data_IF_158268861026
#
_entry.id   IF_158268861026
#
_cell.length_a   1.000
_cell.length_b   1.000
_cell.length_c   1.000
_cell.angle_alpha   90.00
_cell.angle_beta   90.00
_cell.angle_gamma   90.00
#
_symmetry.space_group_name_H-M   'P 1'
#
loop_
_entity.id
_entity.type
_entity.pdbx_description
1 polymer ?
#
# COMPACT_ATOMS: atom_id res chain seq x y z
N UNK A 1 -27.53 -87.76 38.28
CA UNK A 1 -26.57 -88.86 37.97
C UNK A 1 -26.04 -87.66 36.14
N UNK A 2 -25.05 -87.47 36.88
CA UNK A 2 -23.61 -87.86 35.62
C UNK A 2 -24.53 -86.86 34.01
N UNK A 3 -23.76 -85.86 33.46
CA UNK A 3 -22.44 -85.21 33.02
C UNK A 3 -22.31 -85.34 31.59
N UNK A 4 -21.55 -84.80 31.13
CA UNK A 4 -20.51 -84.57 29.70
C UNK A 4 -21.75 -84.54 28.44
N UNK A 5 -21.58 -83.60 27.87
CA UNK A 5 -20.26 -82.68 27.21
C UNK A 5 -21.28 -81.73 26.27
N UNK A 6 -21.64 -80.25 26.44
CA UNK A 6 -19.87 -79.29 27.19
C UNK A 6 -18.78 -79.33 26.58
N UNK A 7 -18.59 -78.97 25.28
CA UNK A 7 -17.54 -78.45 24.63
C UNK A 7 -17.73 -78.02 23.36
N UNK A 8 -18.94 -77.32 22.71
CA UNK A 8 -18.83 -77.11 21.29
C UNK A 8 -19.25 -75.89 21.30
N UNK A 9 -19.89 -75.12 22.42
CA UNK A 9 -20.39 -73.91 22.03
C UNK A 9 -19.80 -72.62 22.47
N UNK A 10 -19.04 -72.72 23.07
CA UNK A 10 -18.47 -71.48 23.95
C UNK A 10 -17.27 -71.13 23.18
N UNK A 11 -16.59 -71.64 21.82
CA UNK A 11 -15.97 -71.46 21.33
C UNK A 11 -15.90 -70.55 19.91
N UNK A 12 -17.74 -70.28 19.77
CA UNK A 12 -18.00 -69.80 18.29
C UNK A 12 -18.50 -68.58 18.62
N UNK A 13 -18.61 -68.18 20.21
CA UNK A 13 -19.15 -66.69 20.47
C UNK A 13 -18.15 -65.72 20.93
N UNK A 14 -16.67 -66.01 21.18
CA UNK A 14 -15.99 -65.19 21.58
C UNK A 14 -15.42 -64.58 20.49
N UNK A 15 -14.99 -65.63 18.75
CA UNK A 15 -14.19 -65.11 17.85
C UNK A 15 -15.35 -64.30 16.82
N UNK A 16 -16.33 -63.88 17.35
CA UNK A 16 -16.94 -62.62 16.28
C UNK A 16 -17.16 -61.44 17.12
N UNK A 17 -16.87 -61.26 18.25
CA UNK A 17 -17.27 -60.21 18.93
C UNK A 17 -15.99 -59.49 19.10
N UNK A 18 -14.62 -59.80 18.44
CA UNK A 18 -13.53 -59.03 18.51
C UNK A 18 -12.73 -58.32 17.26
N UNK A 19 -13.83 -58.93 15.65
CA UNK A 19 -13.15 -57.45 14.98
C UNK A 19 -14.72 -57.17 14.55
N UNK A 20 -15.30 -56.88 14.81
CA UNK A 20 -16.58 -55.84 14.86
C UNK A 20 -15.76 -54.50 16.06
N UNK A 21 -15.18 -54.28 16.81
CA UNK A 21 -15.03 -53.02 17.56
C UNK A 21 -13.95 -52.96 16.88
N UNK A 22 -12.49 -53.58 16.22
CA UNK A 22 -11.19 -53.22 16.11
C UNK A 22 -11.28 -52.57 14.55
N UNK A 23 -12.40 -52.74 13.68
CA UNK A 23 -12.56 -51.82 12.49
C UNK A 23 -13.07 -50.95 12.87
N UNK A 24 -14.19 -50.56 13.59
CA UNK A 24 -15.13 -49.68 14.16
C UNK A 24 -14.12 -48.35 14.55
N UNK A 25 -13.08 -48.97 15.53
CA UNK A 25 -11.86 -47.96 15.97
C UNK A 25 -11.02 -47.19 14.92
N UNK A 26 -10.53 -48.28 14.01
CA UNK A 26 -9.94 -47.92 12.77
C UNK A 26 -10.81 -46.94 12.05
N UNK A 27 -11.65 -46.63 11.43
CA UNK A 27 -12.79 -46.06 10.85
C UNK A 27 -12.66 -44.49 11.54
N UNK A 28 -13.00 -44.09 13.02
CA UNK A 28 -12.84 -43.77 14.08
C UNK A 28 -10.95 -42.97 13.70
N UNK A 29 -10.51 -43.79 13.77
CA UNK A 29 -9.00 -42.81 13.86
C UNK A 29 -8.67 -42.54 12.58
N UNK A 30 -9.09 -43.17 11.17
CA UNK A 30 -8.91 -42.80 9.78
C UNK A 30 -9.89 -41.56 9.64
N UNK A 31 -11.14 -41.13 10.22
CA UNK A 31 -11.71 -40.40 10.50
C UNK A 31 -11.22 -38.72 10.90
N UNK A 32 -10.53 -38.69 11.72
CA UNK A 32 -9.97 -37.93 12.49
C UNK A 32 -8.67 -37.45 12.04
N UNK A 33 -8.15 -38.09 10.66
CA UNK A 33 -6.64 -37.49 10.54
C UNK A 33 -6.84 -36.81 9.02
N UNK A 34 -7.58 -36.58 8.27
CA UNK A 34 -8.13 -35.73 7.04
C UNK A 34 -8.58 -34.27 7.57
N UNK A 35 -8.81 -33.83 8.59
CA UNK A 35 -9.00 -32.17 8.93
C UNK A 35 -7.35 -31.77 9.10
N UNK A 36 -6.65 -32.13 8.21
CA UNK A 36 -5.77 -31.11 8.12
C UNK A 36 -6.34 -30.26 7.51
N UNK A 37 -6.96 -29.00 7.70
CA UNK A 37 -7.05 -27.53 7.41
C UNK A 37 -5.75 -27.07 7.63
N UNK A 38 -4.76 -26.65 6.49
CA UNK A 38 -4.23 -25.97 6.12
C UNK A 38 -5.49 -24.41 5.98
N UNK A 39 -5.69 -24.10 6.63
CA UNK A 39 -5.80 -22.86 6.87
C UNK A 39 -5.22 -21.94 5.98
N UNK A 40 -5.12 -21.86 4.47
CA UNK A 40 -4.33 -20.99 3.70
C UNK A 40 -5.22 -19.86 3.88
N UNK A 41 -4.10 -18.38 4.65
CA UNK A 41 -4.58 -17.53 5.32
C UNK A 41 -4.96 -16.62 3.54
N UNK A 42 -6.56 -16.27 3.75
CA UNK A 42 -7.81 -15.96 2.31
C UNK A 42 -6.75 -14.77 1.94
N UNK A 43 -5.77 -13.91 2.37
CA UNK A 43 -5.27 -12.82 2.25
C UNK A 43 -3.97 -13.50 1.60
N UNK A 44 -3.41 -14.71 1.64
CA UNK A 44 -2.34 -15.01 1.01
C UNK A 44 -2.48 -15.18 -0.47
N UNK A 45 -1.94 -14.41 -1.34
CA UNK A 45 -2.83 -14.87 -2.94
C UNK A 45 -1.26 -14.86 -3.78
N UNK A 46 -0.53 -16.08 -4.29
CA UNK A 46 0.29 -16.18 -5.34
C UNK A 46 -0.48 -15.70 -6.76
N UNK A 47 0.44 -14.60 -7.06
CA UNK A 47 0.35 -13.65 -8.49
C UNK A 47 1.19 -14.60 -9.61
N UNK A 48 2.10 -15.21 -9.44
CA UNK A 48 3.24 -15.67 -10.25
C UNK A 48 2.45 -16.38 -11.58
N UNK A 49 1.84 -16.48 -11.63
CA UNK A 49 0.97 -17.30 -12.75
C UNK A 49 -0.36 -16.68 -13.15
N UNK A 50 -0.46 -15.31 -12.74
CA UNK A 50 -1.78 -14.48 -12.57
C UNK A 50 -1.84 -13.23 -13.83
N UNK A 51 -3.18 -13.57 -14.54
CA UNK A 51 -3.04 -12.28 -15.60
C UNK A 51 -4.14 -11.40 -15.11
N UNK A 52 -3.76 -10.61 -15.47
CA UNK A 52 -5.14 -9.14 -15.17
C UNK A 52 -6.22 -9.19 -16.26
N UNK A 53 -7.42 -8.36 -16.12
CA UNK A 53 -8.21 -8.65 -17.37
C UNK A 53 -7.21 -7.57 -18.16
N UNK A 54 -6.83 -6.16 -17.52
CA UNK A 54 -5.77 -5.70 -18.89
C UNK A 54 -4.52 -5.89 -18.96
N UNK A 55 -3.75 -5.86 -19.62
CA UNK A 55 -2.41 -5.33 -19.35
C UNK A 55 -2.10 -4.40 -18.48
N UNK A 56 -0.98 -4.98 -17.25
CA UNK A 56 -0.57 -3.76 -16.84
C UNK A 56 0.38 -3.03 -17.91
N UNK A 57 0.31 -1.77 -18.23
CA UNK A 57 1.10 -0.86 -18.57
C UNK A 57 1.98 0.34 -17.75
N UNK A 58 3.38 -0.13 -18.13
CA UNK A 58 4.25 0.96 -17.81
C UNK A 58 4.79 2.12 -18.78
N UNK A 59 4.70 3.07 -18.77
CA UNK A 59 5.14 4.41 -19.67
C UNK A 59 6.35 4.65 -18.88
N UNK A 60 7.38 5.07 -19.81
CA UNK A 60 8.99 6.18 -19.15
C UNK A 60 9.05 6.67 -19.91
N UNK A 61 7.92 7.99 -19.67
CA UNK A 61 8.09 9.41 -19.61
C UNK A 61 8.84 10.26 -19.62
N UNK A 62 9.62 10.15 -18.31
CA UNK A 62 11.15 10.57 -18.36
C UNK A 62 12.04 10.33 -19.83
N UNK A 63 11.98 9.35 -20.27
CA UNK A 63 12.96 8.73 -21.06
C UNK A 63 12.56 9.48 -22.44
N UNK A 64 11.55 9.69 -22.68
CA UNK A 64 10.63 9.78 -24.17
C UNK A 64 10.72 11.32 -24.22
N UNK A 65 10.77 12.22 -23.26
CA UNK A 65 10.86 13.24 -23.35
C UNK A 65 12.42 14.13 -23.79
N UNK A 66 13.68 13.33 -22.76
CA UNK A 66 14.97 13.78 -23.19
C UNK A 66 15.34 12.98 -24.92
N UNK A 67 13.88 12.67 -25.81
CA UNK A 67 14.56 11.72 -26.74
C UNK A 67 13.26 12.63 -27.96
N UNK A 68 12.72 13.81 -27.95
CA UNK A 68 11.92 14.57 -28.36
C UNK A 68 12.49 14.49 -29.57
N UNK A 69 11.70 14.50 -30.79
CA UNK A 69 12.48 15.00 -32.15
C UNK A 69 12.67 16.39 -32.09
N UNK A 70 13.62 16.68 -33.00
CA UNK A 70 13.81 18.41 -33.05
C UNK A 70 12.69 19.12 -33.73
N UNK A 71 11.69 18.89 -34.39
CA UNK A 71 10.13 19.18 -34.75
C UNK A 71 9.14 18.94 -33.55
N UNK A 72 9.16 20.14 -33.28
CA UNK A 72 7.90 20.32 -32.15
C UNK A 72 6.81 20.07 -32.45
N UNK A 73 6.23 20.50 -34.03
CA UNK A 73 4.63 19.66 -34.21
C UNK A 73 4.53 18.18 -34.23
N UNK A 74 5.49 17.72 -34.61
CA UNK A 74 5.64 16.37 -34.47
C UNK A 74 6.14 15.58 -33.09
N UNK A 75 6.81 15.88 -31.89
CA UNK A 75 6.60 16.01 -31.16
C UNK A 75 5.09 16.07 -30.33
N UNK A 76 4.89 16.81 -30.53
CA UNK A 76 3.29 17.45 -29.99
C UNK A 76 2.28 16.49 -30.08
N UNK A 77 2.52 16.14 -31.30
CA UNK A 77 1.17 14.94 -31.81
C UNK A 77 1.38 14.15 -31.28
N UNK A 78 2.70 13.36 -31.58
CA UNK A 78 3.33 12.06 -30.49
C UNK A 78 3.03 11.91 -29.45
N UNK A 79 3.49 12.74 -28.67
CA UNK A 79 2.78 13.27 -27.37
C UNK A 79 1.31 12.68 -26.77
N UNK A 80 0.66 13.99 -27.20
CA UNK A 80 -0.65 13.67 -27.38
C UNK A 80 -1.51 12.67 -27.31
N UNK A 81 -1.23 11.98 -28.46
CA UNK A 81 -1.35 10.56 -28.69
C UNK A 81 -1.50 9.55 -27.91
N UNK A 82 0.02 9.14 -27.28
CA UNK A 82 0.51 8.50 -26.70
C UNK A 82 -0.31 8.65 -25.04
N UNK A 83 0.29 10.05 -24.77
CA UNK A 83 -0.28 10.26 -22.62
C UNK A 83 -1.44 10.87 -22.57
N UNK A 84 -2.18 11.47 -23.69
CA UNK A 84 -4.04 12.07 -23.71
C UNK A 84 -3.88 12.66 -22.39
N UNK A 85 -4.76 12.36 -21.45
CA UNK A 85 -5.23 13.46 -20.08
C UNK A 85 -3.47 13.46 -19.28
N UNK A 86 -2.90 12.24 -19.27
CA UNK A 86 -0.99 12.63 -18.36
C UNK A 86 -0.57 13.72 -19.26
N UNK A 87 -0.51 14.13 -20.60
CA UNK A 87 -0.17 15.16 -21.51
C UNK A 87 -0.48 16.28 -20.75
N UNK A 88 -2.07 16.44 -20.41
CA UNK A 88 -2.31 17.92 -20.19
C UNK A 88 -2.38 17.66 -18.61
N UNK A 89 -2.02 17.40 -17.78
CA UNK A 89 -2.07 16.94 -16.07
C UNK A 89 -0.36 17.70 -15.81
N UNK A 90 0.64 17.08 -16.75
CA UNK A 90 1.82 17.11 -16.73
C UNK A 90 2.29 18.56 -17.26
N UNK A 91 1.41 19.17 -18.13
CA UNK A 91 1.88 20.55 -18.50
C UNK A 91 1.51 21.89 -17.72
N UNK A 92 0.15 21.06 -17.54
CA UNK A 92 -0.62 22.20 -17.41
C UNK A 92 -0.96 22.32 -15.73
N UNK A 93 -0.70 21.22 -14.83
CA UNK A 93 -0.57 21.22 -12.89
C UNK A 93 0.67 20.70 -12.48
N UNK A 94 1.14 19.84 -13.23
CA UNK A 94 2.75 19.16 -12.13
C UNK A 94 3.73 20.22 -13.03
N UNK A 95 3.86 20.65 -14.36
CA UNK A 95 4.58 21.71 -14.44
C UNK A 95 4.23 23.22 -14.42
N UNK A 96 2.99 23.20 -14.71
CA UNK A 96 2.72 24.46 -14.88
C UNK A 96 3.32 25.73 -16.10
N UNK A 97 3.14 24.74 -16.78
CA UNK A 97 3.84 25.73 -18.29
C UNK A 97 3.44 26.03 -19.41
N UNK A 98 2.00 25.56 -19.46
CA UNK A 98 0.93 26.37 -20.16
C UNK A 98 0.01 25.05 -20.65
N UNK A 99 -0.84 25.31 -21.78
CA UNK A 99 -1.76 24.40 -21.92
C UNK A 99 -1.05 23.03 -22.78
N UNK A 100 -1.76 21.93 -22.63
CA UNK A 100 -0.93 21.12 -23.67
C UNK A 100 -1.52 21.02 -25.27
N UNK A 101 -2.59 21.79 -25.47
CA UNK A 101 -2.86 22.08 -26.55
C UNK A 101 -2.20 23.42 -27.64
N UNK A 102 -0.97 23.71 -26.70
CA UNK A 102 -0.03 24.85 -27.55
C UNK A 102 0.81 24.28 -27.74
N UNK A 103 1.53 25.39 -29.13
CA UNK A 103 2.42 24.75 -29.89
C UNK A 103 3.62 25.63 -28.92
N UNK A 104 3.72 26.64 -28.32
CA UNK A 104 4.41 27.28 -27.30
C UNK A 104 4.78 26.46 -25.68
N UNK A 105 3.84 25.56 -25.75
CA UNK A 105 4.00 24.47 -24.47
C UNK A 105 5.03 23.34 -24.97
N UNK A 106 5.28 23.25 -26.08
CA UNK A 106 6.47 22.23 -26.38
C UNK A 106 7.50 22.96 -26.63
N UNK A 107 7.88 24.63 -26.88
CA UNK A 107 9.15 25.25 -26.67
C UNK A 107 9.51 25.18 -25.07
N UNK A 108 8.34 25.55 -24.43
CA UNK A 108 8.77 25.13 -22.68
C UNK A 108 9.00 23.97 -22.04
N UNK A 109 8.72 23.15 -22.74
CA UNK A 109 9.33 21.80 -22.15
C UNK A 109 10.59 21.40 -22.25
N UNK A 110 11.05 21.59 -24.09
CA UNK A 110 12.44 21.58 -24.57
C UNK A 110 13.01 22.40 -23.65
N UNK A 111 12.83 23.92 -23.51
CA UNK A 111 13.40 24.64 -22.26
C UNK A 111 14.04 23.75 -20.83
N UNK A 112 12.42 23.13 -20.42
CA UNK A 112 12.41 22.82 -19.07
C UNK A 112 13.81 21.47 -19.08
N UNK A 113 13.63 20.84 -20.17
CA UNK A 113 14.54 19.69 -20.17
C UNK A 113 15.81 20.15 -20.83
N UNK A 114 16.09 20.92 -20.90
CA UNK A 114 17.29 21.88 -21.52
C UNK A 114 18.23 22.56 -20.62
N UNK A 115 17.32 22.82 -19.65
CA UNK A 115 17.85 23.74 -18.31
C UNK A 115 18.68 23.09 -17.74
N UNK A 116 20.14 23.62 -17.67
CA UNK A 116 21.13 23.22 -16.28
C UNK A 116 21.04 22.13 -15.33
N UNK A 117 19.97 22.56 -14.30
CA UNK A 117 19.63 22.17 -13.14
C UNK A 117 18.37 21.31 -13.54
N UNK A 118 18.16 21.09 -14.63
CA UNK A 118 17.21 19.99 -14.75
C UNK A 118 17.75 18.80 -15.19
N UNK A 119 18.75 19.14 -16.30
CA UNK A 119 19.77 18.18 -16.76
C UNK A 119 20.88 17.36 -15.57
N UNK A 120 20.84 18.10 -14.92
CA UNK A 120 21.63 17.40 -13.60
C UNK A 120 20.90 16.19 -12.79
N UNK A 121 19.05 17.03 -12.65
CA UNK A 121 18.15 16.18 -11.94
C UNK A 121 18.37 14.60 -12.92
N UNK A 122 18.23 15.00 -14.48
CA UNK A 122 18.00 13.70 -15.05
C UNK A 122 19.11 12.66 -15.06
N UNK A 123 20.62 13.03 -14.96
CA UNK A 123 21.74 12.47 -15.09
C UNK A 123 21.56 11.56 -13.67
N UNK A 124 20.78 12.70 -12.20
CA UNK A 124 20.94 12.12 -11.31
C UNK A 124 19.79 10.46 -10.91
N UNK A 125 18.34 10.94 -11.90
CA UNK A 125 17.73 9.92 -12.18
C UNK A 125 18.04 8.75 -12.86
N UNK A 126 18.38 8.36 -13.95
CA UNK A 126 19.76 8.04 -15.17
C UNK A 126 20.22 7.13 -14.20
N UNK A 127 21.06 7.32 -13.29
CA UNK A 127 21.88 6.93 -12.32
C UNK A 127 21.56 6.06 -11.25
N UNK A 128 20.37 6.36 -10.74
CA UNK A 128 19.47 5.75 -9.52
C UNK A 128 18.21 5.40 -10.22
N UNK A 129 16.93 6.06 -9.73
CA UNK A 129 15.61 5.42 -9.73
C UNK A 129 14.94 5.43 -11.12
N UNK A 130 15.96 6.19 -12.14
CA UNK A 130 15.77 5.60 -13.42
C UNK A 130 16.22 4.41 -14.48
N UNK A 131 17.32 3.87 -13.58
CA UNK A 131 18.00 2.92 -14.19
C UNK A 131 17.07 1.51 -14.50
N UNK A 132 17.24 1.25 -15.63
CA UNK A 132 16.35 0.19 -15.91
C UNK A 132 16.17 -1.44 -15.50
N UNK A 133 17.31 -1.15 -14.77
CA UNK A 133 16.78 -2.76 -14.19
C UNK A 133 16.22 -2.72 -12.76
N UNK A 134 16.31 -1.41 -12.36
CA UNK A 134 16.06 -0.96 -11.22
C UNK A 134 13.98 -0.70 -11.41
N UNK A 135 13.52 0.06 -12.00
CA UNK A 135 12.35 0.15 -12.98
C UNK A 135 11.95 -0.91 -13.03
N UNK A 136 12.36 -1.91 -13.56
CA UNK A 136 11.81 -3.65 -14.23
C UNK A 136 11.50 -3.88 -12.42
N UNK A 137 12.58 -3.90 -11.52
CA UNK A 137 11.95 -4.46 -9.88
C UNK A 137 11.09 -4.14 -9.63
N UNK A 138 10.83 -2.27 -9.28
CA UNK A 138 9.73 -1.55 -9.19
C UNK A 138 7.93 -1.79 -9.95
N UNK A 139 8.45 -2.01 -11.53
CA UNK A 139 7.27 -2.50 -12.03
C UNK A 139 6.84 -4.00 -11.78
N UNK A 140 7.59 -4.87 -11.52
CA UNK A 140 7.22 -5.67 -11.31
C UNK A 140 6.81 -6.08 -10.10
N UNK A 141 6.77 -5.09 -8.86
CA UNK A 141 6.30 -5.21 -7.34
C UNK A 141 5.30 -4.49 -7.82
N UNK A 142 4.78 -3.63 -8.65
CA UNK A 142 3.41 -2.48 -8.83
C UNK A 142 3.00 -3.53 -9.63
N UNK A 143 2.95 -4.61 -10.36
CA UNK A 143 2.12 -5.43 -11.27
C UNK A 143 1.78 -6.45 -10.03
N UNK A 144 2.58 -7.22 -9.69
CA UNK A 144 1.82 -8.13 -8.52
C UNK A 144 1.14 -7.67 -7.59
N UNK A 145 1.60 -6.20 -7.03
CA UNK A 145 0.76 -5.42 -6.25
C UNK A 145 -1.08 -5.42 -6.56
N UNK A 146 -0.92 -5.11 -7.95
CA UNK A 146 -2.20 -4.94 -8.45
C UNK A 146 -2.77 -6.06 -9.02
N UNK A 147 -1.80 -7.08 -9.00
CA UNK A 147 -3.00 -8.37 -9.59
C UNK A 147 -3.42 -9.11 -8.11
N UNK A 148 -2.95 -8.55 -7.11
CA UNK A 148 -3.54 -8.86 -5.97
C UNK A 148 -4.50 -8.23 -5.42
N UNK A 149 -4.11 -6.47 -5.70
CA UNK A 149 -5.63 -5.75 -5.77
C UNK A 149 -6.36 -6.41 -6.44
N UNK A 150 -6.63 -6.86 -7.91
CA UNK A 150 -7.61 -7.13 -8.42
C UNK A 150 -8.52 -8.78 -7.69
N UNK A 151 -7.71 -9.35 -7.24
CA UNK A 151 -8.26 -10.48 -6.35
C UNK A 151 -9.36 -9.80 -5.19
N UNK A 152 -8.50 -9.00 -4.64
CA UNK A 152 -9.36 -8.33 -3.14
C UNK A 152 -10.06 -6.94 -3.53
N UNK A 153 -10.41 -6.76 -5.10
CA UNK A 153 -10.79 -6.11 -5.46
C UNK A 153 -11.41 -5.85 -6.58
N UNK A 154 -12.24 -7.11 -7.57
CA UNK A 154 -12.14 -7.30 -8.87
C UNK A 154 -12.65 -6.39 -9.74
N UNK A 155 -13.68 -5.14 -9.17
CA UNK A 155 -14.63 -3.98 -9.72
C UNK A 155 -13.52 -2.68 -9.90
N UNK A 156 -12.30 -2.93 -9.22
CA UNK A 156 -11.33 -1.45 -9.19
C UNK A 156 -10.23 -1.57 -10.50
N UNK A 157 -10.48 -0.78 -11.41
CA UNK A 157 -9.54 -0.78 -12.62
C UNK A 157 -8.53 -0.55 -11.65
N UNK A 158 -7.27 -1.07 -12.68
CA UNK A 158 -5.83 -1.12 -12.51
C UNK A 158 -5.30 -0.16 -13.45
N UNK A 159 -4.50 1.10 -12.96
CA UNK A 159 -4.03 2.62 -13.54
C UNK A 159 -2.60 1.89 -14.48
N UNK A 160 -2.02 2.59 -15.18
CA UNK A 160 -1.58 2.74 -16.11
C UNK A 160 0.15 3.58 -15.23
N UNK A 161 0.68 2.87 -15.14
CA UNK A 161 2.30 3.70 -14.27
C UNK A 161 3.08 3.96 -15.18
N UNK A 162 3.20 5.18 -14.83
CA UNK A 162 3.96 6.65 -15.64
C UNK A 162 5.45 7.17 -14.98
N UNK A 163 6.40 6.68 -15.55
CA UNK A 163 7.80 7.05 -14.90
C UNK A 163 7.94 8.39 -15.54
N UNK A 164 7.92 9.70 -14.85
CA UNK A 164 8.26 11.22 -15.05
C UNK A 164 9.24 11.82 -14.18
N UNK A 165 10.08 13.18 -14.65
CA UNK A 165 10.70 13.91 -13.53
C UNK A 165 9.51 14.94 -13.62
N UNK A 166 9.10 15.01 -12.03
CA UNK A 166 7.60 16.03 -12.16
C UNK A 166 8.60 17.50 -11.50
N UNK A 167 10.04 17.83 -11.76
CA UNK A 167 10.67 18.93 -11.34
C UNK A 167 10.60 19.02 -10.05
N UNK A 168 9.99 17.97 -9.14
CA UNK A 168 10.05 18.21 -7.67
C UNK A 168 8.78 18.74 -7.00
N UNK A 169 8.20 18.63 -7.83
CA UNK A 169 6.19 19.47 -7.40
C UNK A 169 5.44 18.20 -7.42
N UNK A 170 5.55 16.97 -7.56
CA UNK A 170 4.89 15.90 -7.34
C UNK A 170 5.69 14.25 -7.29
N UNK A 171 5.93 13.91 -6.09
CA UNK A 171 6.47 12.37 -5.94
C UNK A 171 5.44 11.54 -6.48
N UNK A 172 4.07 11.39 -6.33
CA UNK A 172 3.34 10.51 -6.77
C UNK A 172 1.77 11.66 -7.01
N UNK A 173 1.23 11.62 -8.32
CA UNK A 173 0.35 12.21 -9.49
C UNK A 173 -0.76 11.10 -9.36
N UNK A 174 -1.73 10.86 -8.69
CA UNK A 174 -2.72 9.72 -8.40
C UNK A 174 -3.77 10.52 -9.63
N UNK A 175 -4.52 9.37 -10.86
CA UNK A 175 -5.83 9.47 -11.21
C UNK A 175 -6.07 8.20 -11.37
N UNK A 176 -7.96 8.63 -12.40
CA UNK A 176 -8.34 7.30 -12.18
C UNK A 176 -7.96 6.51 -13.27
N UNK A 177 -7.22 6.56 -14.19
CA UNK A 177 -6.72 6.02 -15.51
C UNK A 177 -5.37 5.40 -15.44
N UNK A 178 -4.47 6.61 -14.42
CA UNK A 178 -2.85 6.28 -14.16
C UNK A 178 -2.10 6.81 -12.46
N UNK A 179 -1.43 6.03 -12.58
CA UNK A 179 -0.35 6.73 -11.43
C UNK A 179 0.90 7.18 -12.18
N UNK A 180 1.16 8.48 -11.67
CA UNK A 180 2.31 9.37 -12.76
C UNK A 180 3.45 9.27 -11.26
N UNK A 181 4.11 8.66 -10.96
CA UNK A 181 5.42 9.19 -9.95
C UNK A 181 7.06 9.65 -10.74
N UNK A 182 7.09 11.24 -9.85
CA UNK A 182 8.22 11.59 -9.89
C UNK A 182 9.50 10.70 -9.85
N UNK A 183 10.26 10.21 -10.64
CA UNK A 183 11.47 9.67 -10.47
C UNK A 183 12.55 10.45 -9.24
N UNK A 184 12.75 11.64 -9.86
CA UNK A 184 13.70 12.69 -8.73
C UNK A 184 13.18 12.56 -7.13
N UNK A 185 12.16 12.14 -6.54
CA UNK A 185 11.85 11.74 -5.53
C UNK A 185 12.44 10.78 -4.82
N UNK A 186 13.05 9.66 -5.67
CA UNK A 186 13.47 8.46 -4.94
C UNK A 186 14.79 8.13 -5.37
N UNK A 187 15.80 9.45 -5.33
CA UNK A 187 17.12 9.13 -6.04
C UNK A 187 17.73 8.98 -4.79
N UNK A 188 17.77 8.62 -3.64
CA UNK A 188 18.33 8.04 -2.65
C UNK A 188 18.72 9.70 -1.47
N UNK A 189 18.56 9.17 -0.09
CA UNK A 189 18.29 10.13 0.53
C UNK A 189 20.09 10.73 0.85
N UNK A 190 20.84 10.34 0.96
CA UNK A 190 22.67 10.37 0.73
C UNK A 190 23.07 11.01 -1.20
N UNK A 191 21.78 11.08 -1.88
CA UNK A 191 22.05 11.64 -3.43
C UNK A 191 22.56 13.16 -2.82
N UNK A 192 24.13 13.93 -3.74
CA UNK A 192 23.98 15.09 -3.74
C UNK A 192 23.17 16.25 -3.54
N UNK A 193 21.94 15.98 -5.06
CA UNK A 193 21.52 16.89 -5.47
C UNK A 193 20.40 17.24 -4.01
N UNK A 194 19.87 16.65 -3.30
CA UNK A 194 18.91 16.89 -2.44
C UNK A 194 19.79 17.74 -1.30
N UNK A 195 21.09 17.70 -1.17
CA UNK A 195 21.51 19.29 -0.71
C UNK A 195 21.49 20.59 -0.89
N UNK A 196 21.13 20.50 -2.60
CA UNK A 196 20.98 21.56 -3.05
C UNK A 196 19.26 22.27 -3.01
N UNK A 197 18.28 21.19 -2.59
CA UNK A 197 17.61 21.32 -2.44
C UNK A 197 17.24 23.17 -1.57
N UNK A 198 16.09 23.96 -1.87
CA UNK A 198 15.96 25.20 0.04
C UNK A 198 15.06 24.26 0.30
N UNK A 199 15.78 24.25 1.64
CA UNK A 199 15.51 23.38 3.17
C UNK A 199 13.97 23.94 3.77
N UNK A 200 13.43 25.05 3.03
CA UNK A 200 12.03 25.42 3.33
C UNK A 200 10.85 24.78 2.83
N UNK A 201 11.16 23.85 1.38
CA UNK A 201 10.61 23.47 1.04
C UNK A 201 10.20 21.79 1.18
N UNK A 202 11.81 21.39 0.81
CA UNK A 202 12.08 20.12 0.94
C UNK A 202 13.11 20.03 3.21
N UNK A 203 12.33 19.89 4.14
CA UNK A 203 13.12 19.76 5.27
C UNK A 203 13.43 18.67 5.24
N UNK A 204 14.51 18.35 6.23
CA UNK A 204 15.71 16.95 6.29
C UNK A 204 14.76 15.81 6.57
N UNK A 205 13.50 15.69 7.00
CA UNK A 205 12.51 14.50 7.32
C UNK A 205 12.27 13.99 5.79
N UNK A 206 11.65 14.94 4.96
CA UNK A 206 11.67 14.65 3.50
C UNK A 206 12.66 14.23 2.55
N UNK A 207 13.94 14.62 2.72
CA UNK A 207 14.61 14.08 2.18
C UNK A 207 15.16 12.62 2.43
N UNK A 208 15.02 12.32 3.84
CA UNK A 208 15.54 11.10 4.16
C UNK A 208 14.92 10.04 4.03
N UNK A 209 13.56 10.17 3.29
CA UNK A 209 12.00 10.00 2.29
C UNK A 209 12.06 9.78 0.74
N UNK A 210 13.39 10.47 0.91
CA UNK A 210 13.86 10.44 -0.52
C UNK A 210 14.63 9.10 -1.10
N UNK A 211 13.91 7.67 -0.97
CA UNK A 211 14.38 6.34 -1.13
C UNK A 211 14.04 6.05 -1.71
N UNK A 212 14.45 5.27 -2.94
CA UNK A 212 14.17 4.51 -3.65
C UNK A 212 13.41 3.23 -3.51
N UNK A 213 13.76 2.72 -2.26
CA UNK A 213 12.73 1.37 -1.47
C UNK A 213 11.06 1.72 -1.12
N UNK A 214 11.11 3.16 -1.43
CA UNK A 214 9.54 3.48 -1.11
C UNK A 214 8.66 3.48 -2.17
N UNK A 215 9.47 3.52 -3.66
CA UNK A 215 8.81 4.07 -4.77
C UNK A 215 7.63 3.15 -4.85
N UNK A 216 7.35 1.69 -5.09
CA UNK A 216 6.39 1.33 -5.56
C UNK A 216 5.27 1.26 -4.31
N UNK A 217 5.65 1.53 -2.76
CA UNK A 217 4.87 1.47 -1.68
C UNK A 217 4.02 2.83 -2.22
N UNK A 218 4.54 3.80 -2.57
CA UNK A 218 4.06 5.46 -2.38
C UNK A 218 3.46 5.31 -3.64
N UNK A 219 3.51 5.08 -4.78
CA UNK A 219 2.98 4.89 -5.74
C UNK A 219 1.79 4.03 -5.81
N UNK A 220 1.36 3.00 -5.47
CA UNK A 220 0.72 2.08 -4.75
C UNK A 220 -0.52 2.86 -3.76
N UNK A 221 0.16 3.01 -2.57
CA UNK A 221 -0.23 3.84 -1.40
C UNK A 221 -0.76 5.38 -1.77
N UNK A 222 -0.41 6.24 -2.93
CA UNK A 222 -1.01 7.53 -3.26
C UNK A 222 -2.18 7.16 -4.33
N UNK A 223 -1.95 6.33 -4.41
CA UNK A 223 -3.27 5.60 -5.91
C UNK A 223 -4.32 5.24 -5.60
N UNK A 224 -3.94 4.31 -4.26
CA UNK A 224 -5.67 4.11 -3.59
C UNK A 224 -5.83 5.08 -2.41
N UNK A 225 -5.25 5.85 -1.81
CA UNK A 225 -5.65 7.47 -1.08
C UNK A 225 -6.47 8.42 -2.08
N UNK A 226 -6.50 7.85 -3.07
CA UNK A 226 -7.63 8.70 -4.52
C UNK A 226 -8.72 8.17 -4.61
N UNK A 227 -8.45 6.86 -5.22
CA UNK A 227 -9.20 6.01 -5.77
C UNK A 227 -10.02 5.48 -4.39
N UNK A 228 -10.01 5.35 -3.48
CA UNK A 228 -10.75 4.54 -2.52
C UNK A 228 -11.54 5.70 -1.82
N UNK A 229 -11.37 7.04 -1.76
CA UNK A 229 -12.20 7.75 -0.82
C UNK A 229 -13.19 8.20 -0.68
N UNK A 230 -14.22 7.90 -1.97
CA UNK A 230 -15.47 7.37 -2.10
C UNK A 230 -16.09 6.52 -1.74
N UNK A 231 -15.36 5.78 -0.68
CA UNK A 231 -16.08 4.26 -0.54
C UNK A 231 -16.31 4.46 0.81
N UNK A 232 -17.07 5.12 1.34
CA UNK A 232 -17.71 5.43 2.82
C UNK A 232 -16.78 6.15 3.95
N UNK A 233 -15.97 6.85 3.00
CA UNK A 233 -15.49 7.90 4.12
C UNK A 233 -16.10 9.29 3.82
N UNK A 234 -15.94 10.13 4.90
CA UNK A 234 -16.90 11.25 5.28
C UNK A 234 -15.86 12.45 5.81
N UNK A 235 -14.82 11.97 6.37
CA UNK A 235 -14.07 12.99 6.50
C UNK A 235 -14.47 14.27 7.86
N UNK A 236 -15.41 13.52 8.70
CA UNK A 236 -16.10 14.73 9.23
C UNK A 236 -15.17 14.47 10.90
N UNK A 237 -14.33 13.50 11.10
CA UNK A 237 -13.93 13.53 12.72
C UNK A 237 -12.21 12.64 12.29
N UNK A 238 -12.04 12.93 13.20
CA UNK A 238 -10.31 12.50 13.58
C UNK A 238 -10.39 10.45 13.28
N UNK A 239 -11.43 9.91 13.68
CA UNK A 239 -11.83 8.91 13.54
C UNK A 239 -11.97 8.54 12.49
N UNK A 240 -12.61 9.32 11.20
CA UNK A 240 -12.62 8.77 10.21
C UNK A 240 -11.24 8.79 8.83
N UNK A 241 -10.49 9.80 9.17
CA UNK A 241 -9.51 9.98 8.48
C UNK A 241 -8.76 8.46 8.62
N UNK A 242 -8.38 8.67 10.49
CA UNK A 242 -7.82 7.68 11.04
C UNK A 242 -8.25 5.91 10.18
N UNK A 243 -9.42 5.94 10.22
CA UNK A 243 -9.71 4.35 9.74
C UNK A 243 -9.95 4.33 8.48
N UNK A 244 -10.05 5.64 7.69
CA UNK A 244 -9.34 5.92 6.24
C UNK A 244 -8.10 5.23 6.07
N UNK A 245 -7.14 5.94 6.06
CA UNK A 245 -5.61 5.60 6.41
C UNK A 245 -5.18 3.97 6.86
N UNK A 246 -6.07 3.39 8.16
CA UNK A 246 -6.07 2.20 8.47
C UNK A 246 -6.69 1.27 7.59
N UNK A 247 -7.78 1.47 6.76
CA UNK A 247 -8.15 0.46 5.86
C UNK A 247 -6.89 0.47 4.51
N UNK A 248 -6.63 1.93 4.15
CA UNK A 248 -5.70 1.78 2.52
C UNK A 248 -4.51 0.95 2.82
N UNK A 249 -3.83 1.34 4.29
CA UNK A 249 -2.89 0.33 4.68
C UNK A 249 -2.89 -0.99 4.82
N UNK A 250 -3.60 -1.70 5.60
CA UNK A 250 -3.84 -2.77 5.32
C UNK A 250 -4.14 -3.81 3.84
N UNK A 251 -4.87 -2.54 3.45
CA UNK A 251 -4.71 -3.17 1.68
C UNK A 251 -3.44 -3.39 1.34
N UNK A 252 -3.00 -1.91 1.21
CA UNK A 252 -1.73 -2.37 0.53
C UNK A 252 -0.96 -2.99 1.28
N UNK A 253 -0.65 -3.47 2.42
CA UNK A 253 -0.14 -5.10 3.37
C UNK A 253 -0.37 -6.02 2.55
N UNK A 254 -1.77 -5.90 2.50
CA UNK A 254 -1.91 -7.30 1.83
C UNK A 254 -1.67 -7.50 -0.25
N UNK A 255 -1.63 -6.18 -0.83
CA UNK A 255 -1.40 -6.09 -1.97
C UNK A 255 0.11 -6.12 -2.29
N UNK A 256 1.39 -5.82 -1.18
CA UNK A 256 2.84 -6.14 -1.12
C UNK A 256 3.29 -6.67 0.01
N UNK A 257 2.84 -7.66 0.28
CA UNK A 257 3.18 -8.90 1.21
C UNK A 257 4.53 -8.75 1.83
N UNK A 258 5.44 -8.75 0.68
CA UNK A 258 7.16 -8.72 0.64
C UNK A 258 7.72 -7.55 1.15
N UNK A 259 6.45 -6.47 1.27
CA UNK A 259 7.21 -5.29 1.53
C UNK A 259 6.92 -4.91 3.69
N UNK A 260 8.01 -4.74 4.16
CA UNK A 260 8.15 -4.29 5.68
C UNK A 260 7.25 -3.42 5.27
N UNK A 261 6.40 -3.55 6.84
CA UNK A 261 5.67 -2.28 7.25
C UNK A 261 6.08 -0.80 7.67
N UNK A 262 7.41 -0.87 7.72
CA UNK A 262 7.80 0.56 8.04
C UNK A 262 8.18 0.91 6.25
N UNK A 263 8.06 0.10 5.52
CA UNK A 263 8.32 0.63 4.31
C UNK A 263 6.76 1.15 3.56
N UNK A 264 5.61 0.77 4.38
CA UNK A 264 4.43 1.19 3.74
C UNK A 264 4.01 2.02 4.59
N UNK A 265 4.55 2.34 5.62
CA UNK A 265 4.37 3.63 6.48
C UNK A 265 5.41 4.81 5.81
N UNK A 266 6.16 4.78 4.96
CA UNK A 266 7.39 5.66 4.53
C UNK A 266 7.95 6.37 6.44
N UNK A 267 8.46 5.37 7.06
CA UNK A 267 9.18 5.20 8.15
C UNK A 267 10.50 4.70 8.12
N UNK A 268 11.62 4.52 8.75
CA UNK A 268 12.79 4.13 9.66
C UNK A 268 12.32 2.69 10.02
N UNK A 269 13.25 1.79 9.81
CA UNK A 269 12.52 0.30 10.90
C UNK A 269 12.92 1.04 12.20
N UNK A 270 13.72 1.96 12.96
CA UNK A 270 13.38 2.13 14.00
C UNK A 270 11.96 3.14 14.85
N UNK A 271 11.90 4.00 13.66
CA UNK A 271 10.67 4.37 13.91
C UNK A 271 8.88 3.72 14.27
N UNK A 272 9.28 2.66 13.33
CA UNK A 272 7.69 1.63 13.66
C UNK A 272 8.13 0.50 15.07
N UNK A 273 9.88 0.38 15.36
CA UNK A 273 9.70 0.00 16.77
C UNK A 273 9.78 0.96 17.47
N UNK A 274 10.12 2.24 17.44
CA UNK A 274 9.89 2.90 18.31
C UNK A 274 8.09 3.16 19.11
N UNK A 275 7.31 3.05 17.37
CA UNK A 275 6.07 3.37 17.84
C UNK A 275 5.30 1.77 18.20
N UNK A 276 5.52 0.43 18.06
CA UNK A 276 5.34 -0.68 18.68
C UNK A 276 5.74 -0.42 20.33
N UNK A 277 7.19 -0.37 20.70
CA UNK A 277 7.25 -0.17 22.01
C UNK A 277 6.39 1.27 22.85
N UNK A 278 5.55 1.99 22.18
CA UNK A 278 5.14 3.11 22.74
C UNK A 278 3.29 3.41 22.34
N UNK A 279 3.14 1.85 22.15
CA UNK A 279 1.59 1.80 21.26
C UNK A 279 0.16 1.90 22.26
N UNK A 280 0.19 1.89 23.64
CA UNK A 280 -0.35 1.51 24.55
C UNK A 280 -0.57 3.27 25.05
N UNK A 281 0.94 4.17 25.32
CA UNK A 281 0.75 5.45 25.32
C UNK A 281 0.33 6.46 24.04
N UNK A 282 0.64 6.10 23.22
CA UNK A 282 -0.42 6.56 21.92
C UNK A 282 -1.44 6.04 22.01
N UNK A 283 -2.20 4.84 22.24
CA UNK A 283 -3.36 4.44 22.61
C UNK A 283 -4.00 5.41 23.63
N UNK A 284 -3.53 5.98 24.26
CA UNK A 284 -3.95 6.66 25.73
C UNK A 284 -4.06 8.25 25.56
N UNK A 285 -3.31 8.82 24.59
CA UNK A 285 -3.34 10.27 24.10
C UNK A 285 -4.24 10.07 22.84
N UNK A 286 -4.63 9.35 22.20
CA UNK A 286 -5.50 9.21 21.17
C UNK A 286 -6.67 8.90 21.48
N UNK A 287 -7.35 7.99 22.50
CA UNK A 287 -8.65 7.38 22.52
C UNK A 287 -9.06 8.46 23.30
N UNK A 288 -9.70 9.05 23.82
CA UNK A 288 -10.64 10.17 24.70
C UNK A 288 -11.00 10.78 23.69
N UNK A 289 -12.63 10.52 24.26
CA UNK A 289 -13.91 10.98 23.01
C UNK A 289 -13.66 12.19 22.39
N UNK A 290 -12.88 13.39 22.89
CA UNK A 290 -12.33 15.00 22.66
C UNK A 290 -11.25 14.97 21.33
N UNK A 291 -10.87 13.81 21.29
CA UNK A 291 -9.29 13.57 20.12
C UNK A 291 -10.10 12.72 19.30
N UNK A 292 -10.88 11.30 19.22
CA UNK A 292 -11.30 10.51 18.97
C UNK A 292 -12.13 11.38 17.37
N UNK A 293 -12.82 12.34 18.29
CA UNK A 293 -14.21 12.97 17.60
C UNK A 293 -13.96 14.50 17.66
N UNK A 294 -13.04 14.78 17.51
CA UNK A 294 -12.91 16.47 16.82
C UNK A 294 -12.85 16.29 15.88
N UNK A 295 -13.44 17.63 14.98
CA UNK A 295 -13.84 17.66 14.02
C UNK A 295 -13.32 19.36 13.08
N UNK A 296 -12.43 19.60 13.80
CA UNK A 296 -11.57 20.57 14.07
C UNK A 296 -10.30 20.32 12.75
N UNK A 297 -10.25 20.09 11.78
CA UNK A 297 -9.08 19.37 10.88
C UNK A 297 -7.83 20.21 10.86
N UNK A 298 -7.82 21.32 11.59
CA UNK A 298 -6.31 21.83 12.10
C UNK A 298 -5.61 21.19 13.39
N UNK A 299 -6.58 20.84 14.05
CA UNK A 299 -6.37 20.49 15.05
C UNK A 299 -6.42 18.71 15.13
N UNK A 300 -6.90 18.09 14.32
CA UNK A 300 -6.50 16.40 14.40
C UNK A 300 -5.58 15.98 13.13
N UNK A 301 -5.48 16.86 12.35
CA UNK A 301 -4.36 16.59 11.13
C UNK A 301 -3.11 16.33 11.98
N UNK A 302 -2.49 17.08 13.26
CA UNK A 302 -1.43 16.98 14.10
C UNK A 302 -1.03 15.42 14.00
N UNK A 303 -1.81 14.65 13.74
CA UNK A 303 -2.01 13.01 14.37
C UNK A 303 -1.28 12.47 13.01
N UNK A 304 -1.86 13.32 11.73
CA UNK A 304 -1.95 12.21 10.30
C UNK A 304 -1.25 12.98 9.70
N UNK A 305 -0.52 14.26 9.68
CA UNK A 305 0.59 14.86 8.77
C UNK A 305 1.67 14.62 8.63
N UNK A 306 2.31 14.78 7.39
CA UNK A 306 4.40 14.64 7.67
C UNK A 306 4.80 16.02 8.97
N UNK A 307 5.53 15.33 8.98
CA UNK A 307 6.84 16.13 10.21
C UNK A 307 8.22 15.61 10.75
N UNK A 308 8.88 15.75 11.37
CA UNK A 308 9.95 15.26 12.20
C UNK A 308 9.48 14.70 13.22
N UNK A 309 7.86 14.57 13.65
CA UNK A 309 7.36 14.00 15.09
C UNK A 309 5.93 14.33 14.79
N UNK A 310 5.12 13.42 15.17
CA UNK A 310 3.82 13.73 15.90
C UNK A 310 3.62 14.59 17.35
N UNK A 311 3.20 15.59 16.87
CA UNK A 311 2.57 16.98 17.47
C UNK A 311 1.71 16.72 18.44
N UNK A 312 1.50 16.26 19.03
CA UNK A 312 -0.07 16.13 19.94
C UNK A 312 0.12 15.67 20.93
N UNK A 313 -0.77 16.66 22.05
CA UNK A 313 -0.67 15.93 23.42
C UNK A 313 0.84 16.21 24.38
N UNK A 314 0.95 15.07 24.98
CA UNK A 314 2.48 14.45 25.76
C UNK A 314 2.91 13.53 24.77
N UNK A 315 2.62 13.47 23.39
CA UNK A 315 3.73 12.57 22.59
C UNK A 315 4.95 13.21 22.57
N UNK A 316 6.02 12.33 22.74
CA UNK A 316 7.30 13.27 22.55
C UNK A 316 8.40 13.23 21.15
N UNK A 317 9.11 14.27 21.18
CA UNK A 317 9.73 14.36 20.12
C UNK A 317 10.52 13.48 19.29
N UNK A 318 11.06 12.40 20.22
CA UNK A 318 11.39 11.21 19.56
C UNK A 318 10.59 10.45 18.73
N UNK A 319 9.57 10.53 19.02
CA UNK A 319 7.86 10.28 18.33
C UNK A 319 8.13 10.04 16.68
N UNK A 320 8.13 9.24 15.52
CA UNK A 320 8.05 8.95 14.39
C UNK A 320 6.48 10.16 14.55
N UNK A 321 6.62 10.59 13.22
CA UNK A 321 4.88 11.94 12.57
C UNK A 321 3.66 10.82 12.57
N UNK A 322 2.91 11.27 11.89
CA UNK A 322 1.66 10.85 11.54
C UNK A 322 1.63 8.66 12.33
N UNK A 323 1.52 9.58 13.96
CA UNK A 323 1.29 7.98 14.36
C UNK A 323 -0.34 7.76 15.01
N UNK A 324 -1.15 8.83 14.22
CA UNK A 324 -2.62 8.29 13.98
C UNK A 324 -2.82 7.60 12.58
N UNK A 325 -2.09 7.89 11.64
CA UNK A 325 -2.34 6.66 10.06
C UNK A 325 -1.53 5.35 10.90
N UNK A 326 -0.47 5.46 11.66
CA UNK A 326 0.01 3.58 12.27
C UNK A 326 -1.19 2.86 13.15
N UNK A 327 -1.64 4.09 14.13
CA UNK A 327 -3.06 3.92 14.71
C UNK A 327 -4.01 3.48 13.91
N UNK A 328 -4.27 3.98 13.08
CA UNK A 328 -5.52 3.05 12.12
C UNK A 328 -5.31 2.21 11.73
N UNK A 329 -4.06 1.66 11.35
CA UNK A 329 -3.53 0.57 11.17
C UNK A 329 -3.40 -0.92 11.91
N UNK A 330 -3.41 -0.47 13.24
CA UNK A 330 -3.24 -1.46 14.35
C UNK A 330 -4.81 -1.45 14.55
N UNK A 331 -5.35 -0.60 14.47
CA UNK A 331 -7.13 -1.12 14.73
C UNK A 331 -7.57 -1.70 13.38
N UNK A 332 -7.67 -1.69 12.25
CA UNK A 332 -8.17 -2.09 11.19
C UNK A 332 -6.88 -3.82 10.92
N UNK A 333 -6.55 -3.86 11.85
CA UNK A 333 -5.37 -5.42 11.38
C UNK A 333 -6.52 -6.21 12.47
N UNK A 334 -6.33 -5.76 13.71
CA UNK A 334 -7.04 -5.96 14.66
C UNK A 334 -8.60 -6.34 14.43
N UNK A 335 -9.65 -5.35 14.15
CA UNK A 335 -10.60 -5.59 13.49
C UNK A 335 -10.48 -6.76 12.52
N UNK A 336 -9.66 -7.03 11.16
CA UNK A 336 -10.11 -8.03 10.48
C UNK A 336 -9.89 -9.45 10.96
N UNK A 337 -8.59 -8.89 12.07
CA UNK A 337 -8.35 -10.81 12.63
C UNK A 337 -9.21 -11.12 13.19
N UNK A 338 -10.29 -10.33 13.88
CA UNK A 338 -11.48 -10.85 14.66
C UNK A 338 -12.88 -10.84 14.07
N UNK A 339 -12.70 -10.85 12.41
CA UNK A 339 -13.78 -10.82 11.41
C UNK A 339 -13.15 -11.36 10.16
N UNK A 340 -12.83 -12.81 9.95
CA UNK A 340 -12.04 -13.37 9.17
C UNK A 340 -13.25 -13.52 8.21
N UNK A 341 -14.27 -13.63 8.08
CA UNK A 341 -15.42 -13.67 7.36
C UNK A 341 -15.28 -12.15 6.24
N UNK A 342 -15.29 -10.98 6.92
CA UNK A 342 -14.86 -9.64 6.11
C UNK A 342 -14.33 -10.15 4.46
N UNK A 343 -14.75 -9.26 3.39
CA UNK A 343 -14.27 -9.12 2.72
C UNK A 343 -13.48 -7.75 2.30
N UNK A 344 -12.91 -7.31 1.61
CA UNK A 344 -11.91 -6.02 1.53
C UNK A 344 -12.91 -5.24 0.85
N UNK A 345 -13.93 -5.39 0.47
CA UNK A 345 -14.96 -4.44 -0.26
C UNK A 345 -15.92 -4.07 0.68
N UNK A 346 -16.36 -5.15 1.94
CA UNK A 346 -17.13 -4.80 3.45
C UNK A 346 -16.17 -4.01 3.75
N UNK A 347 -14.94 -3.98 4.09
CA UNK A 347 -13.99 -2.94 5.19
C UNK A 347 -14.50 -2.10 4.52
N UNK A 348 -14.13 -1.65 3.41
CA UNK A 348 -14.24 0.06 2.93
C UNK A 348 -15.89 0.27 2.47
N UNK A 349 -16.96 -0.55 2.70
CA UNK A 349 -18.48 0.24 2.56
C UNK A 349 -18.61 0.25 4.26
N UNK A 350 -18.03 -0.13 4.90
CA UNK A 350 -18.40 0.17 6.32
C UNK A 350 -17.77 1.28 7.01
N UNK A 351 -19.16 1.77 7.20
CA UNK A 351 -18.69 3.82 8.20
C UNK A 351 -19.61 3.71 9.60
N UNK A 352 -19.76 2.11 10.38
CA UNK A 352 -19.66 3.02 11.77
C UNK A 352 -18.54 2.19 12.34
N UNK A 353 -17.67 3.24 12.54
CA UNK A 353 -16.68 2.89 13.75
C UNK A 353 -16.61 2.44 15.31
N UNK A 354 -17.46 2.04 15.37
CA UNK A 354 -17.76 1.37 16.85
C UNK A 354 -17.05 0.16 16.73
N UNK A 355 -17.42 -0.95 15.44
CA UNK A 355 -16.72 -2.07 15.63
C UNK A 355 -15.59 -1.94 15.49
N UNK A 356 -14.77 -0.84 15.05
CA UNK A 356 -13.39 -0.89 14.93
C UNK A 356 -12.82 -0.75 16.60
N UNK A 357 -13.43 0.49 16.92
CA UNK A 357 -12.63 0.69 18.20
C UNK A 357 -13.10 -0.32 19.61
N UNK A 358 -14.13 -1.35 19.63
CA UNK A 358 -14.15 -2.15 20.40
C UNK A 358 -13.68 -3.43 19.72
N UNK A 359 -12.68 -3.59 18.89
CA UNK A 359 -11.88 -4.85 18.63
C UNK A 359 -10.31 -4.50 19.04
N UNK A 360 -9.97 -2.78 19.19
CA UNK A 360 -8.86 -2.85 19.65
C UNK A 360 -9.04 -2.43 21.30
N UNK A 361 -7.49 -2.92 21.61
CA UNK A 361 -7.32 -2.94 23.12
C UNK A 361 -5.33 -3.41 22.81
N UNK A 362 -4.68 -2.54 22.83
CA UNK A 362 -3.10 -3.00 22.72
C UNK A 362 -2.99 -3.94 24.00
N UNK A 363 -2.07 -4.17 23.73
CA UNK A 363 -1.23 -5.44 24.73
C UNK A 363 -0.79 -4.56 25.80
N UNK A 364 -0.58 -5.40 26.90
CA UNK A 364 -0.07 -4.65 28.07
C UNK A 364 1.08 -4.23 28.23
#
# INVERSE_FOLDING_TARGET
MSSSESRTTFLTCLLWRRNKVSSLLGLILISFITLSSCTEDKWTVDVSEMTLPTDFSVRNFNWEIQHLSENDSSSLIQLRHNYKLFLTDYCEDILKIGSSQSIETIDKLNEFVAHPDTRETLLAIDSTSGDPEFLRGVSLDLENGFKRLHVFMPNVKIPEVIWMNSGFNFAVYPRDEFVAVGLEWFLGPEHPILKLLPPDRFPKYQQLRMHPDLMAADAMKGWMLVHFINRGYTGEKCVDDILYWGKVLWLLGKCMPEQFEHVLMDWTPEDLEWAKANERAIWLELQPANVLFETNRTVFHRWLTDGPFTKFGSIPQESPDRLGVWMGLRIVKNFMDQNPETSAEQLFSETDYIPFLKSYRPER
#
